data_IF_533010924009
#
_entry.id   IF_533010924009
#
_cell.length_a   1.000
_cell.length_b   1.000
_cell.length_c   1.000
_cell.angle_alpha   90.00
_cell.angle_beta   90.00
_cell.angle_gamma   90.00
#
_symmetry.space_group_name_H-M   'P 1'
#
loop_
_entity.id
_entity.type
_entity.pdbx_description
1 polymer ?
#
# COMPACT_ATOMS: atom_id res chain seq x y z
N UNK A 1 -13.79 -18.90 20.12
CA UNK A 1 -15.02 -18.19 19.05
C UNK A 1 -14.30 -16.62 19.65
N UNK A 2 -13.89 -15.97 20.99
CA UNK A 2 -13.97 -14.72 21.29
C UNK A 2 -12.09 -14.33 20.41
N UNK A 3 -11.20 -15.20 20.71
CA UNK A 3 -9.61 -14.45 19.98
C UNK A 3 -10.06 -14.69 18.38
N UNK A 4 -11.10 -15.11 17.64
CA UNK A 4 -11.56 -15.05 16.47
C UNK A 4 -12.42 -13.22 16.00
N UNK A 5 -13.18 -13.44 17.24
CA UNK A 5 -14.03 -12.24 17.02
C UNK A 5 -12.78 -10.90 16.95
N UNK A 6 -12.34 -11.04 18.17
CA UNK A 6 -11.72 -9.77 19.22
C UNK A 6 -10.20 -9.46 18.67
N UNK A 7 -9.84 -10.29 18.22
CA UNK A 7 -8.40 -10.22 17.55
C UNK A 7 -8.34 -10.28 16.15
N UNK A 8 -8.48 -11.33 15.37
CA UNK A 8 -8.16 -12.18 13.99
C UNK A 8 -8.86 -11.10 13.07
N UNK A 9 -10.22 -11.01 13.57
CA UNK A 9 -11.37 -10.11 12.46
C UNK A 9 -10.42 -9.08 12.56
N UNK A 10 -10.29 -7.90 13.15
CA UNK A 10 -10.09 -6.47 13.67
C UNK A 10 -8.81 -6.49 12.83
N UNK A 11 -7.70 -6.98 12.80
CA UNK A 11 -6.11 -7.33 12.25
C UNK A 11 -6.65 -7.86 11.18
N UNK A 12 -7.42 -8.39 10.14
CA UNK A 12 -7.41 -8.49 8.98
C UNK A 12 -8.40 -7.59 8.05
N UNK A 13 -9.34 -6.57 9.19
CA UNK A 13 -10.07 -5.07 8.51
C UNK A 13 -8.78 -4.31 8.63
N UNK A 14 -7.88 -4.43 9.79
CA UNK A 14 -6.87 -3.20 9.37
C UNK A 14 -6.11 -3.36 8.40
N UNK A 15 -5.60 -4.75 8.24
CA UNK A 15 -4.51 -5.00 7.35
C UNK A 15 -5.11 -4.95 5.50
N UNK A 16 -6.06 -5.29 5.26
CA UNK A 16 -6.91 -4.73 4.74
C UNK A 16 -7.27 -3.65 3.82
N UNK A 17 -7.57 -2.32 5.07
CA UNK A 17 -7.39 -0.96 4.77
C UNK A 17 -6.21 -0.80 4.69
N UNK A 18 -4.87 -0.98 5.47
CA UNK A 18 -3.33 -0.46 5.14
C UNK A 18 -2.85 -0.39 3.73
N UNK A 19 -3.15 -2.21 3.66
CA UNK A 19 -2.55 -2.51 2.16
C UNK A 19 -3.44 -1.75 0.51
N UNK A 20 -5.14 -1.42 0.86
CA UNK A 20 -5.52 -0.86 -0.15
C UNK A 20 -5.08 0.26 -0.33
N UNK A 21 -4.30 1.31 0.84
CA UNK A 21 -4.28 2.77 0.83
C UNK A 21 -2.30 2.34 0.24
N UNK A 22 -1.84 1.39 0.71
CA UNK A 22 -0.68 1.50 -0.68
C UNK A 22 -0.64 1.33 -1.38
N UNK A 23 -1.73 0.66 -2.13
CA UNK A 23 -1.85 0.04 -3.31
C UNK A 23 -2.20 1.01 -4.29
N UNK A 24 -3.70 1.99 -3.66
CA UNK A 24 -3.87 3.01 -4.38
C UNK A 24 -2.59 3.45 -4.31
N UNK A 25 -1.61 4.03 -3.64
CA UNK A 25 -0.56 5.06 -3.63
C UNK A 25 0.21 5.12 -5.32
N UNK A 26 0.31 3.64 -5.26
CA UNK A 26 0.77 3.17 -6.33
C UNK A 26 0.05 3.66 -8.21
N UNK A 27 -1.32 3.43 -7.36
CA UNK A 27 -2.15 3.13 -8.71
C UNK A 27 -2.74 4.63 -9.43
N UNK A 28 -2.75 5.16 -8.12
CA UNK A 28 -2.63 6.61 -8.41
C UNK A 28 -1.53 7.26 -9.01
N UNK A 29 -0.55 7.01 -8.53
CA UNK A 29 0.57 7.84 -9.10
C UNK A 29 1.14 7.47 -10.73
N UNK A 30 1.13 5.86 -10.90
CA UNK A 30 1.04 5.40 -12.31
C UNK A 30 0.31 5.89 -13.44
N UNK A 31 -1.19 6.02 -12.83
CA UNK A 31 -2.11 6.69 -13.61
C UNK A 31 -1.94 8.27 -14.01
N UNK A 32 -1.58 8.90 -12.86
CA UNK A 32 -1.10 10.37 -13.38
C UNK A 32 0.21 10.58 -13.84
N UNK A 33 0.94 9.67 -13.65
CA UNK A 33 2.13 9.81 -14.73
C UNK A 33 1.93 8.93 -16.33
N UNK A 34 0.41 8.49 -16.48
CA UNK A 34 0.14 7.70 -17.94
C UNK A 34 1.04 6.26 -18.08
N UNK A 35 1.15 5.99 -16.99
CA UNK A 35 1.40 4.43 -17.03
C UNK A 35 0.10 3.39 -16.99
N UNK A 36 0.06 2.67 -17.53
CA UNK A 36 -1.07 1.41 -18.20
C UNK A 36 -1.05 0.86 -16.89
N UNK A 37 -2.40 0.64 -15.99
CA UNK A 37 -2.34 -0.52 -15.03
C UNK A 37 -3.59 -1.52 -15.33
N UNK A 38 -2.73 -2.63 -15.66
CA UNK A 38 -3.97 -3.92 -15.83
C UNK A 38 -4.50 -4.36 -15.07
N UNK A 39 -4.12 -4.55 -13.64
CA UNK A 39 -5.12 -5.45 -12.33
C UNK A 39 -4.80 -4.75 -11.09
N UNK A 40 -5.39 -3.85 -10.50
CA UNK A 40 -5.45 -3.40 -8.75
C UNK A 40 -6.09 -4.79 -8.02
N UNK A 41 -5.37 -5.46 -7.41
CA UNK A 41 -5.74 -6.41 -6.15
C UNK A 41 -5.50 -6.43 -4.86
N UNK A 42 -6.53 -6.64 -4.02
CA UNK A 42 -6.49 -6.45 -2.72
C UNK A 42 -6.66 -8.25 -2.30
N UNK A 43 -5.74 -8.76 -1.75
CA UNK A 43 -5.77 -10.06 -1.39
C UNK A 43 -4.96 -10.91 -2.70
N UNK A 44 -4.36 -11.91 -2.11
CA UNK A 44 -4.00 -12.86 -3.55
C UNK A 44 -4.90 -14.51 -3.50
N UNK A 45 -4.46 -15.29 -4.43
CA UNK A 45 -5.47 -16.46 -4.75
C UNK A 45 -6.52 -16.06 -5.76
N UNK A 46 -7.07 -17.12 -5.47
CA UNK A 46 -8.97 -16.84 -6.62
C UNK A 46 -9.15 -15.72 -5.84
N UNK A 47 -9.85 -14.84 -7.36
CA UNK A 47 -10.75 -13.77 -7.48
C UNK A 47 -12.40 -13.98 -7.05
N UNK A 48 -12.48 -13.85 -5.81
CA UNK A 48 -13.97 -13.43 -5.43
C UNK A 48 -15.18 -12.71 -6.30
N UNK A 49 -14.90 -11.51 -6.44
CA UNK A 49 -15.32 -10.32 -7.35
C UNK A 49 -14.18 -9.38 -7.73
N UNK A 50 -14.94 -8.74 -8.73
CA UNK A 50 -13.97 -8.24 -9.79
C UNK A 50 -15.02 -7.20 -10.71
N UNK A 51 -14.47 -5.93 -10.94
CA UNK A 51 -14.35 -5.09 -11.45
C UNK A 51 -13.86 -4.70 -12.79
N UNK A 52 -13.99 -4.02 -14.01
CA UNK A 52 -13.77 -3.29 -14.56
C UNK A 52 -13.75 -2.16 -14.75
N UNK A 53 -12.83 -0.94 -14.04
CA UNK A 53 -13.02 0.67 -14.38
C UNK A 53 -13.03 1.49 -15.88
N UNK A 54 -13.35 2.46 -15.83
CA UNK A 54 -13.59 2.97 -17.42
C UNK A 54 -12.04 3.16 -17.95
N UNK A 55 -11.24 2.95 -17.15
CA UNK A 55 -9.70 2.56 -17.60
C UNK A 55 -9.32 1.66 -17.91
N UNK A 56 -9.59 0.97 -18.53
CA UNK A 56 -9.44 -0.89 -18.76
C UNK A 56 -8.71 -1.61 -17.47
N UNK A 57 -8.34 -0.73 -16.49
CA UNK A 57 -7.77 -1.76 -15.27
C UNK A 57 -9.12 -2.29 -14.57
N UNK A 58 -8.78 -3.74 -13.91
CA UNK A 58 -9.63 -4.90 -13.33
C UNK A 58 -8.79 -4.44 -12.30
N UNK A 59 -10.20 -3.95 -11.72
CA UNK A 59 -10.39 -4.28 -9.75
C UNK A 59 -10.68 -5.66 -9.18
N UNK A 60 -9.63 -6.45 -8.42
CA UNK A 60 -10.07 -7.78 -7.72
C UNK A 60 -9.89 -7.39 -6.34
N UNK A 61 -10.51 -8.70 -5.79
CA UNK A 61 -11.13 -8.84 -4.30
C UNK A 61 -10.25 -10.19 -4.48
N UNK A 62 -9.62 -10.80 -4.40
CA UNK A 62 -9.11 -11.78 -3.79
C UNK A 62 -9.35 -12.85 -2.60
N UNK A 63 -9.23 -14.24 -2.14
CA UNK A 63 -9.65 -15.02 -1.06
C UNK A 63 -9.22 -15.03 0.11
N UNK A 64 -7.20 -14.34 -0.12
CA UNK A 64 -6.67 -14.15 0.94
C UNK A 64 -6.15 -12.86 0.92
N UNK A 65 -6.61 -11.94 2.11
CA UNK A 65 -6.45 -10.63 2.58
C UNK A 65 -5.14 -10.24 3.17
N UNK A 66 -4.28 -10.86 2.38
CA UNK A 66 -2.76 -10.99 2.98
C UNK A 66 -2.22 -10.03 2.66
N UNK A 67 -2.72 -9.13 1.62
CA UNK A 67 -1.52 -8.18 0.56
C UNK A 67 -2.24 -7.96 -0.49
N UNK A 68 -1.59 -7.28 -1.53
CA UNK A 68 -2.47 -6.90 -2.72
C UNK A 68 -1.08 -6.46 -3.69
N UNK A 69 -2.06 -6.25 -5.10
CA UNK A 69 -0.55 -5.89 -5.80
C UNK A 69 -1.42 -5.08 -6.88
N UNK A 70 -0.42 -3.66 -7.54
CA UNK A 70 -0.59 -3.05 -8.65
C UNK A 70 0.41 -3.85 -9.57
N UNK A 71 -0.85 -4.42 -10.87
CA UNK A 71 0.39 -4.60 -11.97
C UNK A 71 0.25 -3.82 -13.18
N UNK A 72 1.50 -3.50 -13.75
CA UNK A 72 1.14 -2.11 -14.75
C UNK A 72 1.46 -2.99 -16.20
N UNK A 73 0.66 -2.25 -17.00
CA UNK A 73 0.92 -2.83 -18.57
C UNK A 73 2.01 -2.97 -18.89
N UNK A 74 2.66 -4.51 -19.34
CA UNK A 74 3.78 -4.90 -19.86
C UNK A 74 4.70 -5.46 -18.75
N UNK A 75 4.37 -5.23 -17.39
CA UNK A 75 4.81 -5.80 -16.43
C UNK A 75 5.34 -7.11 -16.70
N UNK A 76 6.59 -7.48 -16.92
CA UNK A 76 7.15 -8.90 -16.96
C UNK A 76 7.94 -8.54 -16.55
N UNK A 77 9.03 -9.63 -15.92
CA UNK A 77 10.49 -9.60 -15.03
C UNK A 77 11.57 -9.25 -15.64
N UNK A 78 11.63 -8.11 -16.19
CA UNK A 78 12.75 -7.59 -17.29
C UNK A 78 13.85 -7.11 -16.27
N UNK A 79 15.14 -8.01 -16.42
CA UNK A 79 15.97 -7.26 -15.40
C UNK A 79 16.65 -7.05 -16.34
N UNK A 80 17.27 -7.17 -17.74
CA UNK A 80 18.14 -6.78 -18.16
C UNK A 80 17.88 -5.66 -19.32
N UNK A 81 18.94 -4.76 -19.81
CA UNK A 81 18.13 -4.10 -20.81
C UNK A 81 18.18 -4.78 -22.37
N UNK A 82 18.84 -5.91 -22.66
CA UNK A 82 18.56 -6.49 -24.05
C UNK A 82 16.58 -6.76 -23.64
N UNK A 83 16.39 -7.35 -21.92
CA UNK A 83 14.64 -7.60 -22.10
C UNK A 83 13.96 -6.64 -22.53
N UNK A 84 14.56 -4.99 -22.11
CA UNK A 84 13.51 -4.19 -22.21
C UNK A 84 14.08 -3.46 -23.51
N UNK A 85 14.53 -3.69 -24.28
CA UNK A 85 14.65 -3.22 -26.19
C UNK A 85 13.58 -4.39 -26.49
N UNK A 86 13.95 -5.75 -26.46
CA UNK A 86 12.69 -6.46 -26.75
C UNK A 86 11.54 -6.33 -26.59
N UNK A 87 10.98 -5.73 -25.02
CA UNK A 87 9.86 -5.54 -25.17
C UNK A 87 9.12 -4.03 -25.81
N UNK A 88 10.48 -3.31 -25.68
CA UNK A 88 10.09 -2.25 -26.71
C UNK A 88 9.61 -2.52 -27.95
N UNK A 89 10.40 -3.33 -28.88
CA UNK A 89 9.85 -3.83 -30.11
C UNK A 89 8.54 -4.73 -30.49
N UNK A 90 8.10 -5.29 -29.20
CA UNK A 90 6.60 -5.94 -29.39
C UNK A 90 5.46 -4.76 -29.26
N UNK A 91 5.41 -3.72 -28.79
CA UNK A 91 4.60 -2.84 -28.80
C UNK A 91 4.58 -1.34 -29.67
N UNK A 92 3.34 -1.03 -29.82
CA UNK A 92 3.10 -0.19 -30.68
C UNK A 92 3.82 0.95 -30.05
N UNK A 93 3.81 2.55 -30.60
CA UNK A 93 4.76 3.28 -29.80
C UNK A 93 4.02 4.05 -29.06
N UNK A 94 2.49 3.69 -29.02
CA UNK A 94 1.47 4.80 -28.48
C UNK A 94 1.48 3.87 -27.17
N UNK A 95 1.64 2.14 -26.83
CA UNK A 95 1.22 1.20 -26.19
C UNK A 95 2.98 2.00 -25.01
N UNK A 96 4.11 1.72 -25.78
CA UNK A 96 5.44 1.87 -25.13
C UNK A 96 5.15 2.94 -24.11
N UNK A 97 4.78 4.21 -24.70
CA UNK A 97 4.45 4.95 -23.63
C UNK A 97 3.41 4.88 -22.47
N UNK A 98 2.80 3.93 -22.19
CA UNK A 98 2.36 3.41 -20.99
C UNK A 98 2.94 2.50 -20.23
N UNK A 99 4.38 2.17 -20.42
CA UNK A 99 5.27 1.04 -20.10
C UNK A 99 5.75 1.90 -18.89
N UNK A 100 5.89 1.25 -17.97
CA UNK A 100 6.53 1.77 -16.27
C UNK A 100 8.04 2.04 -16.57
N UNK A 101 8.74 1.05 -17.12
CA UNK A 101 10.16 1.04 -17.55
C UNK A 101 10.76 1.86 -18.45
N UNK A 102 9.46 2.92 -19.22
CA UNK A 102 9.86 3.59 -20.35
C UNK A 102 9.82 4.99 -19.65
N UNK A 103 9.16 5.38 -18.75
CA UNK A 103 8.81 6.78 -17.87
C UNK A 103 10.76 7.23 -17.18
N UNK A 104 10.63 8.21 -17.38
CA UNK A 104 11.46 8.62 -16.46
C UNK A 104 12.21 8.45 -15.08
N UNK A 105 13.51 8.31 -14.69
CA UNK A 105 13.46 7.86 -13.43
C UNK A 105 12.66 8.35 -11.78
N UNK A 106 12.35 9.80 -12.11
CA UNK A 106 11.80 10.23 -11.00
C UNK A 106 10.84 9.51 -10.90
N UNK A 107 9.70 9.69 -12.25
CA UNK A 107 8.62 8.84 -12.31
C UNK A 107 8.44 8.04 -11.54
N UNK A 108 9.34 6.99 -11.79
CA UNK A 108 9.31 5.77 -11.66
C UNK A 108 9.86 5.69 -10.31
N UNK A 109 10.19 6.49 -8.88
CA UNK A 109 10.62 6.28 -8.26
C UNK A 109 9.51 7.16 -7.44
N UNK A 110 8.65 8.06 -8.02
CA UNK A 110 7.44 8.30 -6.90
C UNK A 110 6.36 6.87 -7.29
N UNK A 111 6.39 6.76 -8.01
CA UNK A 111 5.09 5.60 -8.14
C UNK A 111 5.61 4.70 -7.08
N UNK A 112 6.77 4.46 -7.00
CA UNK A 112 7.43 3.16 -5.65
C UNK A 112 7.24 3.46 -4.68
N UNK A 113 7.70 4.95 -4.41
CA UNK A 113 7.49 5.31 -2.98
C UNK A 113 5.66 5.96 -2.74
N UNK A 114 5.50 6.13 -3.61
CA UNK A 114 3.95 6.37 -3.09
C UNK A 114 2.93 5.45 -1.99
N UNK A 115 3.43 4.40 -2.38
CA UNK A 115 2.70 2.84 -1.53
C UNK A 115 2.98 3.60 -0.07
N UNK A 116 4.33 3.51 0.55
CA UNK A 116 4.60 3.29 1.76
C UNK A 116 4.24 5.02 2.15
N UNK A 117 4.26 6.31 1.19
CA UNK A 117 3.90 7.51 1.25
C UNK A 117 2.31 7.76 1.71
N UNK A 118 1.65 6.70 1.22
CA UNK A 118 0.48 6.73 1.49
C UNK A 118 -0.10 6.14 2.58
N UNK A 119 0.78 5.50 3.02
CA UNK A 119 0.63 4.80 4.60
C UNK A 119 0.81 5.60 5.69
N UNK A 120 1.73 6.25 5.61
CA UNK A 120 2.52 7.39 6.32
C UNK A 120 1.38 8.41 6.58
N UNK A 121 0.66 8.88 5.48
CA UNK A 121 -0.38 10.09 5.81
C UNK A 121 -1.29 9.32 5.91
N UNK A 122 -1.72 8.21 5.79
CA UNK A 122 -2.79 7.29 6.81
C UNK A 122 -2.61 7.44 8.16
N UNK A 123 -1.51 7.20 8.77
CA UNK A 123 -1.16 6.93 9.54
C UNK A 123 -1.23 8.20 10.81
N UNK A 124 -1.11 9.77 9.96
CA UNK A 124 -1.08 10.72 10.32
C UNK A 124 -2.38 11.11 10.43
N UNK A 125 -2.83 10.80 9.49
CA UNK A 125 -4.61 11.17 9.55
C UNK A 125 -5.54 10.37 10.48
N UNK A 126 -5.21 8.95 10.98
CA UNK A 126 -5.92 8.35 11.84
C UNK A 126 -5.07 8.53 13.44
N UNK A 127 -4.40 9.19 13.59
CA UNK A 127 -3.68 9.68 14.72
C UNK A 127 -4.13 10.94 15.15
N UNK A 128 -4.08 12.24 13.96
CA UNK A 128 -5.27 13.09 14.19
C UNK A 128 -6.67 12.98 14.06
N UNK A 129 -6.81 12.12 14.18
CA UNK A 129 -8.45 11.97 14.04
C UNK A 129 -9.13 11.63 16.14
N UNK A 130 -8.21 10.36 16.02
CA UNK A 130 -8.39 9.87 17.76
C UNK A 130 -7.80 11.07 18.50
N UNK A 131 -6.73 12.11 18.27
CA UNK A 131 -6.54 13.11 19.12
C UNK A 131 -7.57 14.21 19.53
N UNK A 132 -8.50 14.33 18.04
CA UNK A 132 -9.10 15.38 17.80
C UNK A 132 -10.60 15.12 18.78
N UNK A 133 -11.25 13.35 18.57
CA UNK A 133 -12.25 12.93 19.04
C UNK A 133 -12.12 12.37 20.56
N UNK A 134 -10.99 11.45 20.61
CA UNK A 134 -10.82 10.87 21.54
C UNK A 134 -9.94 11.52 23.17
N UNK A 135 -9.41 12.77 22.81
CA UNK A 135 -8.70 13.58 23.91
C UNK A 135 -7.13 12.82 23.66
N UNK A 136 -6.33 13.68 24.64
CA UNK A 136 -4.74 13.28 25.04
C UNK A 136 -5.31 13.12 26.77
N UNK A 137 -5.14 11.82 27.17
CA UNK A 137 -5.21 11.10 28.26
C UNK A 137 -3.75 11.67 28.83
N UNK A 138 -3.55 12.58 29.76
CA UNK A 138 -2.25 13.14 29.92
C UNK A 138 -1.91 12.02 31.18
N UNK A 139 -2.02 10.55 31.24
CA UNK A 139 -1.33 10.15 32.30
C UNK A 139 0.07 10.44 33.25
N UNK A 140 -0.02 11.58 34.29
CA UNK A 140 0.96 12.16 34.78
C UNK A 140 1.99 11.51 34.79
N UNK A 141 3.12 11.10 34.50
CA UNK A 141 4.33 10.42 34.94
C UNK A 141 4.21 10.29 36.41
N UNK A 142 3.66 9.42 36.81
CA UNK A 142 4.10 8.65 38.68
C UNK A 142 5.40 8.20 38.75
N UNK A 143 5.98 9.39 38.97
CA UNK A 143 7.32 9.48 39.56
C UNK A 143 7.34 8.87 41.10
N UNK A 144 7.75 7.80 40.91
CA UNK A 144 7.44 6.50 42.07
C UNK A 144 8.59 7.00 42.41
N UNK A 145 8.92 7.53 43.56
CA UNK A 145 9.91 8.02 44.06
C UNK A 145 10.43 7.39 45.22
N UNK A 146 11.35 6.59 44.84
CA UNK A 146 12.37 5.54 45.64
C UNK A 146 13.08 5.99 46.34
N UNK A 147 12.10 5.80 47.68
CA UNK A 147 12.46 6.07 49.26
C UNK A 147 13.65 5.17 49.43
N UNK A 148 15.24 5.72 49.14
CA UNK A 148 16.26 4.98 49.85
C UNK A 148 16.10 4.87 51.11
N UNK A 149 15.20 3.93 51.79
CA UNK A 149 15.83 3.32 53.29
C UNK A 149 17.30 3.44 53.10
N UNK A 150 18.28 4.58 54.02
CA UNK A 150 19.80 4.72 54.32
C UNK A 150 19.32 3.71 55.23
N UNK A 151 20.19 1.66 55.59
CA UNK A 151 20.44 1.07 56.54
C UNK A 151 21.66 2.18 57.00
N UNK A 152 21.44 2.83 58.29
CA UNK A 152 22.30 3.20 59.22
C UNK A 152 21.83 2.28 60.49
N UNK A 153 22.85 1.18 60.18
CA UNK A 153 23.00 0.50 61.73
C UNK A 153 24.28 -0.14 61.64
#
# INVERSE_FOLDING_TARGET
MEILISFIIPFIILLTVVVFIHEYGHYYYAKKYGVGVTDFSIGFGKEIFGFNDKSGTRWKFCAIPLGGYVKFFGDRNVFSQAEQEELLKNYSKEDQEKLFVVKPLYQRSIIVAAGPFANFLLAIFIFAFIYMFAGKDFTPAQYKRFKWKVLLK
#
